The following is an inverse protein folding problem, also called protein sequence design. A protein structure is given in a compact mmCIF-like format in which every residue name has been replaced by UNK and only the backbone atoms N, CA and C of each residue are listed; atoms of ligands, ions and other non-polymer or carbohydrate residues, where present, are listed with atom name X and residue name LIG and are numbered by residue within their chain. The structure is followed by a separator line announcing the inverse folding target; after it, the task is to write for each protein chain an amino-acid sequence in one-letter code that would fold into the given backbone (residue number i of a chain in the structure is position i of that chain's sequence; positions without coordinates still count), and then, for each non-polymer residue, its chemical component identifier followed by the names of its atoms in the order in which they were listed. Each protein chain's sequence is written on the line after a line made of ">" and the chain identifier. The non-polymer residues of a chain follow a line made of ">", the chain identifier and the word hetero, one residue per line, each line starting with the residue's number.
data_IF_838717272390
#
_entry.id   IF_838717272390
#
_cell.length_a   1.000
_cell.length_b   1.000
_cell.length_c   1.000
_cell.angle_alpha   90.00
_cell.angle_beta   90.00
_cell.angle_gamma   90.00
#
_symmetry.space_group_name_H-M   'P 1'
#
loop_
_entity.id
_entity.type
_entity.pdbx_description
1 polymer ?
#
# COMPACT_ATOMS: atom_id res chain seq x y z
N UNK A 1 3.70 9.39 -2.72
CA UNK A 1 2.67 9.78 -1.76
C UNK A 1 4.18 10.30 -1.29
N UNK A 2 4.21 11.61 -0.28
CA UNK A 2 4.79 11.90 0.42
C UNK A 2 5.10 11.12 2.30
N UNK A 3 6.14 11.93 2.80
CA UNK A 3 6.16 11.19 3.72
C UNK A 3 5.38 11.65 4.90
N UNK A 4 4.81 12.96 4.49
CA UNK A 4 3.65 13.60 5.56
C UNK A 4 2.55 12.42 5.29
N UNK A 5 1.93 12.22 4.62
CA UNK A 5 0.75 11.25 4.26
C UNK A 5 1.29 9.99 4.59
N UNK A 6 2.03 9.35 4.16
CA UNK A 6 3.08 8.32 5.14
C UNK A 6 2.42 8.14 6.14
N UNK A 7 2.96 9.29 7.08
CA UNK A 7 2.83 8.75 8.73
C UNK A 7 1.26 8.80 9.53
N UNK A 8 0.94 9.90 8.19
CA UNK A 8 -0.97 10.08 8.63
C UNK A 8 -1.65 8.66 8.50
N UNK A 9 -0.73 7.88 7.24
CA UNK A 9 -1.61 6.83 7.00
C UNK A 9 -0.83 5.81 7.99
N UNK A 10 0.00 5.55 7.93
CA UNK A 10 0.41 5.06 9.46
C UNK A 10 0.02 4.62 10.45
N UNK A 11 -0.74 5.97 11.15
CA UNK A 11 -1.39 6.72 12.41
C UNK A 11 -2.60 5.72 12.44
N UNK A 12 -3.17 6.26 11.08
CA UNK A 12 -4.55 5.61 11.05
C UNK A 12 -4.38 4.61 10.83
N UNK A 13 -3.83 3.55 10.04
CA UNK A 13 -4.35 2.21 10.19
C UNK A 13 -3.65 1.93 11.50
N UNK A 14 -2.38 2.25 12.79
CA UNK A 14 -2.47 1.67 14.00
C UNK A 14 -4.36 1.65 14.39
N UNK A 15 -4.31 3.31 14.53
CA UNK A 15 -5.52 3.54 15.55
C UNK A 15 -7.48 2.76 14.74
N UNK A 16 -6.97 1.86 13.35
CA UNK A 16 -7.74 1.38 13.40
C UNK A 16 -8.19 -0.19 13.41
N UNK A 17 -7.01 -0.51 13.65
CA UNK A 17 -6.77 -1.72 14.52
C UNK A 17 -6.80 -2.01 15.62
N UNK A 18 -7.21 -0.89 16.60
CA UNK A 18 -7.74 -1.10 17.69
C UNK A 18 -8.99 -0.05 18.01
N UNK A 19 -9.38 -0.04 16.96
CA UNK A 19 -11.21 0.63 16.43
C UNK A 19 -11.26 2.05 17.16
N UNK A 20 -10.34 2.63 16.99
CA UNK A 20 -10.47 4.10 17.83
C UNK A 20 -10.98 5.03 16.20
N UNK A 21 -11.12 4.79 15.51
CA UNK A 21 -11.19 5.73 14.45
C UNK A 21 -12.58 6.36 14.44
N UNK A 22 -12.41 7.46 13.96
CA UNK A 22 -13.97 8.38 14.15
C UNK A 22 -14.66 7.76 12.21
N UNK A 23 -15.91 8.32 12.02
CA UNK A 23 -16.22 7.92 10.64
C UNK A 23 -15.66 8.79 9.52
N UNK A 24 -14.81 10.09 10.10
CA UNK A 24 -14.63 11.21 9.20
C UNK A 24 -13.05 10.55 8.94
N UNK A 25 -12.31 9.80 10.18
CA UNK A 25 -11.14 9.18 10.14
C UNK A 25 -11.05 7.77 9.10
N UNK A 26 -11.51 7.33 9.44
CA UNK A 26 -12.28 5.99 8.60
C UNK A 26 -12.22 6.76 7.14
N UNK A 27 -12.75 7.60 6.63
CA UNK A 27 -13.20 7.69 5.26
C UNK A 27 -11.91 7.88 4.62
N UNK A 28 -10.69 9.09 5.64
CA UNK A 28 -9.72 9.47 4.56
C UNK A 28 -8.90 8.52 4.73
N UNK A 29 -8.96 7.27 5.91
CA UNK A 29 -8.16 6.12 5.84
C UNK A 29 -8.56 5.38 4.06
N UNK A 30 -9.59 5.32 3.63
CA UNK A 30 -10.10 4.69 2.61
C UNK A 30 -9.44 5.35 1.31
N UNK A 31 -9.75 6.59 1.88
CA UNK A 31 -9.10 8.05 0.65
C UNK A 31 -7.60 6.99 0.20
N UNK A 32 -6.91 7.28 1.26
CA UNK A 32 -5.42 6.95 1.34
C UNK A 32 -4.96 5.61 1.11
N UNK A 33 -5.83 4.75 1.16
CA UNK A 33 -5.22 2.89 0.82
C UNK A 33 -6.30 3.02 -0.46
N UNK A 34 -7.08 3.87 -1.08
CA UNK A 34 -7.12 3.98 -2.72
C UNK A 34 -5.91 4.43 -3.81
N UNK A 35 -5.36 5.19 -3.07
CA UNK A 35 -3.86 5.95 -3.65
C UNK A 35 -2.92 4.68 -3.70
N UNK A 36 -2.87 4.75 -1.86
CA UNK A 36 -1.60 3.24 -2.08
C UNK A 36 -2.22 1.78 -2.73
N UNK A 37 -3.10 1.45 -2.92
CA UNK A 37 -3.54 0.03 -3.81
C UNK A 37 -3.33 0.71 -5.12
N UNK A 38 -3.55 2.16 -5.76
CA UNK A 38 -3.29 1.98 -7.16
C UNK A 38 -1.81 1.83 -7.59
N UNK A 39 -0.51 2.55 -6.58
CA UNK A 39 0.58 2.37 -6.39
C UNK A 39 1.22 1.38 -6.35
N UNK A 40 0.23 0.46 -5.30
CA UNK A 40 0.92 -1.01 -5.30
C UNK A 40 0.50 -1.64 -6.73
N UNK A 41 -0.32 -1.81 -7.05
CA UNK A 41 -0.64 -2.43 -8.41
C UNK A 41 -0.05 -1.89 -9.36
N UNK A 42 0.68 -0.83 -9.38
CA UNK A 42 1.50 -0.28 -10.63
C UNK A 42 2.97 -1.22 -10.36
N UNK A 43 3.38 -0.75 -8.73
CA UNK A 43 4.40 -1.63 -8.27
C UNK A 43 4.82 -3.26 -8.45
N UNK A 44 3.43 -3.95 -8.26
CA UNK A 44 3.00 -4.95 -8.64
C UNK A 44 3.73 -5.70 -10.37
N UNK A 45 2.83 -4.47 -11.45
CA UNK A 45 2.92 -4.91 -12.59
C UNK A 45 4.29 -4.54 -13.04
N UNK A 46 4.57 -4.05 -12.48
CA UNK A 46 6.36 -3.26 -12.88
C UNK A 46 7.59 -4.78 -12.50
N UNK A 47 7.23 -4.97 -11.39
CA UNK A 47 7.86 -5.93 -10.56
C UNK A 47 7.68 -7.53 -11.49
N UNK A 48 5.94 -8.17 -11.89
CA UNK A 48 5.98 -8.89 -12.61
C UNK A 48 6.26 -8.98 -14.19
N UNK A 49 6.50 -7.82 -14.51
CA UNK A 49 7.29 -7.21 -16.10
C UNK A 49 8.56 -7.53 -15.58
N UNK A 50 9.07 -7.06 -14.71
CA UNK A 50 10.80 -7.01 -14.46
C UNK A 50 11.09 -8.97 -14.06
N UNK A 51 10.36 -9.60 -13.97
CA UNK A 51 10.48 -10.91 -13.55
C UNK A 51 10.22 -11.90 -14.86
N UNK A 52 9.03 -11.15 -15.62
CA UNK A 52 9.29 -11.83 -17.11
C UNK A 52 10.35 -11.99 -17.88
N UNK A 53 11.11 -10.71 -17.83
CA UNK A 53 12.17 -9.78 -18.42
C UNK A 53 13.73 -10.71 -17.89
N UNK A 54 13.45 -11.73 -16.95
CA UNK A 54 14.62 -12.03 -16.04
C UNK A 54 15.49 -11.38 -15.68
N UNK A 55 15.01 -9.55 -15.20
CA UNK A 55 15.63 -8.83 -14.36
C UNK A 55 15.65 -9.06 -13.06
N UNK A 56 14.72 -9.87 -12.62
CA UNK A 56 14.54 -10.26 -10.77
C UNK A 56 13.86 -11.76 -10.66
N UNK A 57 14.32 -12.35 -10.00
CA UNK A 57 13.69 -13.55 -9.22
C UNK A 57 12.50 -13.27 -9.41
N UNK A 58 11.65 -14.34 -9.89
CA UNK A 58 9.91 -14.40 -9.97
C UNK A 58 9.54 -14.14 -8.28
N UNK A 59 8.68 -13.44 -7.91
CA UNK A 59 8.08 -13.51 -6.51
C UNK A 59 7.85 -15.09 -5.69
N UNK A 60 7.46 -15.93 -6.94
CA UNK A 60 7.33 -17.60 -6.26
C UNK A 60 8.48 -18.51 -6.44
N UNK A 61 9.55 -17.79 -6.54
CA UNK A 61 11.15 -18.98 -6.95
C UNK A 61 11.72 -18.94 -5.73
N UNK A 62 11.35 -18.80 -4.40
CA UNK A 62 11.68 -18.89 -3.09
C UNK A 62 10.74 -19.27 -2.34
N UNK A 63 10.94 -20.96 -1.99
CA UNK A 63 10.02 -21.70 -1.30
C UNK A 63 10.96 -22.82 -0.93
#
# INVERSE_FOLDING_TARGET
>A
MGEQQQRLFSDLQARNSEGLLNVQEIKKLNELMQVYRHGSVRKAKSMQLAAMRGLIPALNAVS
#
